data_IF_511221589477
#
_entry.id   IF_511221589477
#
_cell.length_a   1.000
_cell.length_b   1.000
_cell.length_c   1.000
_cell.angle_alpha   90.00
_cell.angle_beta   90.00
_cell.angle_gamma   90.00
#
_symmetry.space_group_name_H-M   'P 1'
#
loop_
_entity.id
_entity.type
_entity.pdbx_description
1 polymer ?
#
# COMPACT_ATOMS: atom_id res chain seq x y z
N UNK A 1 5.17 1.68 -39.11
CA UNK A 1 4.28 2.61 -40.20
C UNK A 1 3.27 3.04 -39.24
N UNK A 2 3.31 4.60 -38.86
CA UNK A 2 1.82 4.72 -38.21
C UNK A 2 0.32 4.88 -39.10
N UNK A 3 -0.47 4.11 -38.96
CA UNK A 3 -1.43 4.28 -39.82
C UNK A 3 -2.72 4.91 -38.51
N UNK A 4 -3.17 6.09 -39.04
CA UNK A 4 -4.19 6.91 -38.16
C UNK A 4 -5.52 6.45 -38.12
N UNK A 5 -5.72 5.97 -38.79
CA UNK A 5 -7.49 4.88 -38.85
C UNK A 5 -6.98 3.19 -38.40
N UNK A 6 -6.21 3.02 -37.73
CA UNK A 6 -6.01 1.69 -37.09
C UNK A 6 -6.30 1.97 -35.49
N UNK A 7 -5.26 3.08 -35.36
CA UNK A 7 -5.29 3.80 -33.71
C UNK A 7 -6.02 4.56 -33.48
N UNK A 8 -7.00 5.09 -34.23
CA UNK A 8 -8.70 5.70 -34.16
C UNK A 8 -9.55 4.47 -33.61
N UNK A 9 -9.39 3.26 -34.70
CA UNK A 9 -10.41 2.44 -34.04
C UNK A 9 -10.00 1.47 -32.44
N UNK A 10 -8.51 1.69 -32.54
CA UNK A 10 -7.93 1.09 -31.43
C UNK A 10 -8.62 1.69 -29.94
N UNK A 11 -8.31 3.34 -30.13
CA UNK A 11 -8.70 4.25 -29.26
C UNK A 11 -9.97 4.30 -28.94
N UNK A 12 -11.29 3.98 -29.97
CA UNK A 12 -12.39 4.13 -29.31
C UNK A 12 -12.59 2.96 -28.93
N UNK A 13 -12.22 2.10 -29.02
CA UNK A 13 -12.52 0.13 -28.64
C UNK A 13 -11.95 0.05 -27.23
N UNK A 14 -10.89 0.90 -26.77
CA UNK A 14 -10.31 1.20 -25.29
C UNK A 14 -11.49 2.54 -24.54
N UNK A 15 -11.58 3.31 -25.00
CA UNK A 15 -13.13 4.03 -24.70
C UNK A 15 -14.31 3.53 -24.36
N UNK A 16 -14.99 3.05 -25.49
CA UNK A 16 -16.09 1.92 -24.99
C UNK A 16 -15.29 0.89 -24.18
N UNK A 17 -14.66 0.27 -24.18
CA UNK A 17 -14.39 -0.49 -22.71
C UNK A 17 -14.26 -0.04 -21.58
N UNK A 18 -13.57 1.43 -21.05
CA UNK A 18 -13.75 2.28 -20.31
C UNK A 18 -14.68 2.55 -19.61
N UNK A 19 -15.98 2.89 -20.28
CA UNK A 19 -16.99 3.18 -20.17
C UNK A 19 -17.93 2.40 -19.00
N UNK A 20 -17.43 0.86 -19.37
CA UNK A 20 -17.80 -0.44 -18.92
C UNK A 20 -17.70 -0.86 -17.48
N UNK A 21 -16.44 0.07 -16.86
CA UNK A 21 -16.08 -0.03 -15.51
C UNK A 21 -16.31 1.38 -14.84
N UNK A 22 -16.83 1.63 -13.49
CA UNK A 22 -17.18 2.34 -12.72
C UNK A 22 -15.89 2.78 -12.59
N UNK A 23 -15.27 3.51 -12.29
CA UNK A 23 -13.75 3.64 -11.69
C UNK A 23 -14.27 3.75 -9.75
N UNK A 24 -14.35 2.54 -9.18
CA UNK A 24 -14.53 2.66 -8.16
C UNK A 24 -13.45 3.36 -7.40
N UNK A 25 -13.34 4.76 -6.45
CA UNK A 25 -12.41 5.40 -5.48
C UNK A 25 -12.38 4.72 -4.92
N UNK A 26 -11.43 3.71 -3.86
CA UNK A 26 -11.19 3.37 -2.47
C UNK A 26 -10.42 4.57 -1.98
N UNK A 27 -11.40 5.27 -0.91
CA UNK A 27 -10.58 6.53 -0.18
C UNK A 27 -9.40 5.92 1.03
N UNK A 28 -10.75 4.88 1.74
CA UNK A 28 -9.63 4.05 2.87
C UNK A 28 -9.94 2.65 3.29
N UNK A 29 -9.49 1.94 4.30
CA UNK A 29 -9.95 0.96 4.68
C UNK A 29 -10.12 0.63 6.01
N UNK A 30 -10.98 0.08 6.43
CA UNK A 30 -11.17 -0.04 8.30
C UNK A 30 -9.99 -0.90 8.77
N UNK A 31 -9.50 -1.44 9.90
CA UNK A 31 -8.59 -2.09 10.34
C UNK A 31 -9.72 -2.36 12.27
N UNK A 32 -9.88 -3.68 12.01
CA UNK A 32 -10.90 -4.12 13.15
C UNK A 32 -9.81 -4.31 14.28
N UNK A 33 -10.35 -4.91 15.91
CA UNK A 33 -9.40 -4.64 16.87
C UNK A 33 -8.84 -6.12 16.74
N UNK A 34 -9.57 -6.87 16.33
CA UNK A 34 -9.58 -8.40 15.58
C UNK A 34 -8.34 -8.79 15.06
N UNK A 35 -8.37 -7.70 13.89
CA UNK A 35 -7.09 -7.84 13.13
C UNK A 35 -5.76 -7.25 13.78
N UNK A 36 -6.09 -6.60 14.58
CA UNK A 36 -4.95 -5.96 15.46
C UNK A 36 -4.05 -7.18 16.82
N UNK A 37 -5.22 -7.61 17.00
CA UNK A 37 -4.82 -8.49 17.69
C UNK A 37 -4.15 -9.99 17.01
N UNK A 38 -4.85 -10.16 16.13
CA UNK A 38 -3.75 -11.53 15.01
C UNK A 38 -2.38 -10.75 15.04
N UNK A 39 -2.53 -9.54 14.34
CA UNK A 39 -1.19 -9.27 13.49
C UNK A 39 -0.25 -9.04 15.14
N UNK A 40 -0.31 -8.62 16.20
CA UNK A 40 0.70 -8.64 17.49
C UNK A 40 0.52 -9.55 17.72
N UNK A 41 -0.20 -10.96 17.65
CA UNK A 41 0.80 -12.33 17.96
C UNK A 41 1.68 -12.93 17.58
N UNK A 42 1.83 -12.31 16.03
CA UNK A 42 3.34 -12.41 14.89
C UNK A 42 4.25 -11.97 16.22
N UNK A 43 5.05 -12.99 16.41
CA UNK A 43 6.56 -12.39 17.24
C UNK A 43 7.46 -11.49 16.19
N UNK A 44 7.74 -11.37 15.09
CA UNK A 44 8.90 -10.89 14.33
C UNK A 44 7.77 -9.52 13.60
N UNK A 45 8.39 -8.20 13.85
CA UNK A 45 8.07 -7.33 13.41
C UNK A 45 8.35 -6.85 12.05
N UNK A 46 8.95 -7.14 11.35
CA UNK A 46 8.54 -7.62 10.08
C UNK A 46 7.73 -8.62 9.07
N UNK A 47 7.12 -9.24 9.71
CA UNK A 47 5.90 -10.17 9.33
C UNK A 47 4.83 -9.62 9.90
N UNK A 48 4.76 -8.85 11.31
CA UNK A 48 3.79 -7.98 11.24
C UNK A 48 3.32 -6.67 10.59
N UNK A 49 4.65 -5.98 9.79
CA UNK A 49 4.52 -5.38 8.89
C UNK A 49 3.39 -5.66 7.98
N UNK A 50 4.40 -6.72 7.44
CA UNK A 50 3.78 -7.85 6.00
C UNK A 50 2.48 -8.00 6.25
N UNK A 51 1.92 -8.78 6.96
CA UNK A 51 0.51 -9.02 7.43
C UNK A 51 -0.26 -7.56 7.34
N UNK A 52 -0.29 -6.53 7.86
CA UNK A 52 -0.62 -5.58 8.25
C UNK A 52 -1.11 -4.76 6.65
N UNK A 53 0.24 -5.22 5.72
CA UNK A 53 0.00 -4.68 4.64
C UNK A 53 -0.96 -5.62 3.92
N UNK A 54 -0.68 -6.44 4.05
CA UNK A 54 -1.97 -7.61 2.86
C UNK A 54 -3.44 -7.62 3.37
N UNK A 55 -3.14 -7.84 4.91
CA UNK A 55 -4.69 -7.29 5.46
C UNK A 55 -5.44 -5.83 4.67
N UNK A 56 -4.39 -4.45 4.95
CA UNK A 56 -4.89 -3.39 4.12
C UNK A 56 -5.49 -3.62 2.48
N UNK A 57 -4.48 -4.28 1.64
CA UNK A 57 -4.24 -4.34 0.61
C UNK A 57 -5.95 -5.50 -0.02
N UNK A 58 -5.76 -6.54 1.13
CA UNK A 58 -7.55 -7.41 0.72
C UNK A 58 -8.59 -6.41 0.56
N UNK A 59 -8.88 -5.89 2.14
CA UNK A 59 -9.65 -5.15 2.23
C UNK A 59 -10.12 -3.70 0.98
N UNK A 60 -8.85 -3.19 0.66
CA UNK A 60 -8.50 -2.54 -0.64
C UNK A 60 -9.34 -2.88 -1.58
N UNK A 61 -8.95 -4.47 -1.99
CA UNK A 61 -9.36 -5.33 -3.22
C UNK A 61 -10.61 -5.68 -3.52
N UNK A 62 -11.14 -5.73 -1.94
CA UNK A 62 -13.00 -5.98 -1.73
C UNK A 62 -13.40 -4.80 -1.84
N UNK A 63 -13.14 -3.76 -1.22
CA UNK A 63 -13.94 -2.37 -1.37
C UNK A 63 -14.08 -1.95 -2.91
N UNK A 64 -12.65 -1.93 -3.54
CA UNK A 64 -11.95 -1.60 -5.16
C UNK A 64 -13.40 -2.53 -6.00
N UNK A 65 -13.53 -4.52 -5.87
CA UNK A 65 -14.61 -4.98 -6.29
C UNK A 65 -15.77 -5.32 -6.12
N UNK A 66 -16.03 -4.74 -4.95
CA UNK A 66 -17.31 -5.00 -4.32
C UNK A 66 -17.87 -6.24 -4.06
N UNK A 67 -16.53 -6.77 -3.18
CA UNK A 67 -16.47 -8.65 -2.82
C UNK A 67 -16.25 -8.46 -1.76
N UNK A 68 -16.27 -9.78 -1.06
CA UNK A 68 -15.43 -10.16 0.25
C UNK A 68 -14.58 -11.49 0.32
N UNK A 69 -14.26 -11.29 -0.94
CA UNK A 69 -13.10 -12.59 -1.49
C UNK A 69 -11.63 -12.79 -0.87
N UNK A 70 -11.21 -11.64 -0.44
CA UNK A 70 -9.96 -11.40 0.77
C UNK A 70 -8.92 -11.88 0.02
N UNK A 71 -8.58 -12.19 -1.66
CA UNK A 71 -7.60 -11.78 -2.37
C UNK A 71 -6.41 -10.51 -2.70
N UNK A 72 -5.62 -10.86 -2.45
CA UNK A 72 -4.15 -9.88 -2.83
C UNK A 72 -4.34 -10.03 -3.96
N UNK A 73 -4.16 -9.71 -5.22
CA UNK A 73 -3.65 -9.52 -6.90
C UNK A 73 -2.94 -8.53 -7.25
N UNK A 74 -1.66 -8.57 -6.41
CA UNK A 74 -0.96 -7.36 -6.57
C UNK A 74 1.10 -8.33 -6.59
N UNK A 75 2.05 -7.90 -7.03
CA UNK A 75 3.02 -8.09 -7.21
C UNK A 75 3.68 -8.03 -5.94
N UNK A 76 4.49 -9.02 -5.67
CA UNK A 76 5.43 -9.31 -4.19
C UNK A 76 6.21 -8.27 -4.01
N UNK A 77 6.67 -7.77 -5.31
CA UNK A 77 7.58 -6.61 -5.08
C UNK A 77 7.14 -5.24 -4.18
N UNK A 78 5.78 -4.95 -5.02
CA UNK A 78 4.82 -4.12 -4.48
C UNK A 78 4.23 -4.06 -3.06
N UNK A 79 3.78 -5.30 -2.83
CA UNK A 79 3.66 -5.62 -1.36
C UNK A 79 4.66 -5.14 -0.47
N UNK A 80 6.06 -5.62 -0.67
CA UNK A 80 6.49 -5.36 -0.02
C UNK A 80 7.63 -4.07 0.22
N UNK A 81 7.59 -3.44 -1.05
CA UNK A 81 8.03 -2.22 -0.47
C UNK A 81 6.79 -1.20 0.10
N UNK A 82 5.43 -1.21 0.12
CA UNK A 82 4.04 -0.74 0.62
C UNK A 82 4.31 -1.33 2.16
N UNK A 83 5.02 -2.51 2.37
CA UNK A 83 5.18 -2.80 3.78
C UNK A 83 6.47 -2.43 4.25
N UNK A 84 7.08 -1.55 3.77
CA UNK A 84 8.87 -0.78 4.00
C UNK A 84 9.35 -2.09 4.49
N UNK A 85 9.61 -3.05 3.42
CA UNK A 85 10.56 -4.47 4.09
C UNK A 85 11.41 -4.76 2.35
N UNK A 86 12.89 -4.26 2.70
CA UNK A 86 13.95 -4.02 1.59
C UNK A 86 14.60 -5.35 1.75
N UNK A 87 14.35 -6.38 1.19
CA UNK A 87 14.53 -7.80 1.01
C UNK A 87 14.80 -8.59 -0.17
N UNK A 88 15.67 -9.36 -0.25
CA UNK A 88 15.87 -10.40 -1.54
C UNK A 88 14.79 -11.20 -1.60
N UNK A 89 14.31 -11.79 -3.64
CA UNK A 89 13.14 -12.67 -3.14
C UNK A 89 13.00 -14.04 -2.75
N UNK A 90 14.09 -14.17 -1.99
CA UNK A 90 14.37 -15.70 -1.27
C UNK A 90 14.13 -15.17 -0.21
N UNK A 91 14.26 -14.10 0.03
CA UNK A 91 13.82 -13.98 2.30
C UNK A 91 12.21 -13.62 2.04
N UNK A 92 11.74 -12.84 0.53
CA UNK A 92 10.71 -12.79 0.21
C UNK A 92 9.62 -13.88 0.78
N UNK A 93 10.28 -14.52 0.01
CA UNK A 93 9.10 -15.89 -0.05
C UNK A 93 9.75 -16.92 1.34
N UNK A 94 10.14 -16.70 2.44
CA UNK A 94 10.36 -17.43 3.17
C UNK A 94 9.55 -16.53 4.14
N UNK A 95 9.28 -15.26 4.00
CA UNK A 95 8.45 -14.86 5.14
C UNK A 95 7.21 -14.84 4.59
N UNK A 96 6.31 -15.26 3.12
CA UNK A 96 5.34 -15.72 3.07
C UNK A 96 5.09 -17.05 3.67
N UNK A 97 6.02 -17.87 3.24
CA UNK A 97 5.54 -19.51 3.77
C UNK A 97 5.32 -19.24 5.35
N UNK A 98 6.47 -18.39 6.10
CA UNK A 98 5.81 -18.66 7.47
C UNK A 98 4.44 -18.37 7.61
N UNK A 99 4.32 -17.03 6.78
CA UNK A 99 2.89 -16.13 7.03
C UNK A 99 1.62 -17.76 6.87
N UNK A 100 1.99 -18.41 6.32
CA UNK A 100 0.99 -19.65 5.38
C UNK A 100 1.39 -20.80 6.38
N UNK A 101 2.72 -20.68 6.89
CA UNK A 101 2.26 -21.83 8.55
C UNK A 101 1.71 -21.70 9.16
N UNK A 102 1.52 -20.37 9.24
CA UNK A 102 0.88 -19.65 11.02
C UNK A 102 -0.68 -19.57 10.30
N UNK A 103 -1.29 -20.18 8.94
CA UNK A 103 -2.65 -20.40 8.76
C UNK A 103 -2.99 -18.84 8.29
N UNK A 104 -2.84 -17.93 8.16
CA UNK A 104 -2.93 -16.58 7.95
C UNK A 104 -3.38 -16.37 6.36
N UNK A 105 -2.94 -16.85 5.77
CA UNK A 105 -2.60 -16.87 4.20
C UNK A 105 -2.99 -17.83 3.53
N UNK A 106 -3.42 -17.89 2.51
CA UNK A 106 -3.22 -19.43 1.81
C UNK A 106 -3.00 -18.34 0.05
N UNK A 107 -2.02 -19.23 -0.72
CA UNK A 107 -1.60 -19.13 -2.16
C UNK A 107 -2.45 -19.91 -3.34
N UNK A 108 -2.99 -18.77 -4.39
CA UNK A 108 -3.57 -19.50 -5.02
C UNK A 108 -3.33 -20.29 -6.28
N UNK A 109 -3.95 -20.83 -6.70
CA UNK A 109 -3.36 -22.67 -7.36
C UNK A 109 -2.70 -22.47 -8.86
N UNK A 110 -2.74 -20.91 -9.33
CA UNK A 110 -1.72 -20.40 -10.77
C UNK A 110 -0.66 -19.88 -10.20
N UNK A 111 0.36 -20.61 -10.57
CA UNK A 111 1.58 -20.37 -10.96
C UNK A 111 1.88 -18.50 -11.34
N UNK A 112 1.20 -18.39 -12.52
CA UNK A 112 1.70 -16.99 -13.08
C UNK A 112 0.72 -16.16 -12.56
N UNK A 113 -0.18 -16.32 -11.60
CA UNK A 113 -0.96 -15.00 -10.59
C UNK A 113 -0.49 -15.14 -9.10
N UNK A 114 0.47 -15.01 -8.70
CA UNK A 114 0.49 -14.85 -7.63
C UNK A 114 -0.45 -13.99 -6.47
N UNK A 115 -1.40 -14.92 -6.38
CA UNK A 115 -2.43 -14.28 -5.45
C UNK A 115 -2.50 -15.25 -4.33
N UNK A 116 -2.55 -13.70 -3.29
CA UNK A 116 -2.85 -14.11 -1.77
C UNK A 116 -3.95 -14.29 -1.59
N UNK A 117 -4.54 -15.09 -0.53
CA UNK A 117 -5.67 -15.11 0.19
C UNK A 117 -5.30 -14.82 1.67
N UNK A 118 -6.42 -14.17 2.49
CA UNK A 118 -6.18 -13.94 3.32
C UNK A 118 -7.34 -14.29 4.25
N UNK A 119 -6.91 -15.61 5.19
CA UNK A 119 -7.80 -16.45 6.04
C UNK A 119 -8.31 -15.02 7.26
N UNK A 120 -7.93 -14.27 7.98
CA UNK A 120 -7.80 -13.63 8.92
C UNK A 120 -8.77 -12.34 9.14
N UNK A 121 -9.21 -11.69 7.67
CA UNK A 121 -10.29 -10.67 7.61
C UNK A 121 -11.06 -11.04 8.17
N UNK A 122 -11.56 -9.85 8.95
CA UNK A 122 -13.36 -9.76 9.87
C UNK A 122 -13.51 -8.86 8.84
N UNK A 123 -14.98 -9.12 8.57
CA UNK A 123 -16.16 -8.80 7.84
C UNK A 123 -17.22 -7.86 8.59
N UNK A 124 -17.06 -8.25 10.01
CA UNK A 124 -18.39 -8.54 11.31
C UNK A 124 -18.14 -7.01 12.34
N UNK A 125 -16.95 -6.68 12.73
CA UNK A 125 -16.68 -5.35 13.50
C UNK A 125 -16.58 -4.40 12.95
N UNK A 126 -16.83 -3.53 14.16
CA UNK A 126 -16.17 -1.83 13.85
C UNK A 126 -14.92 -1.80 13.84
N UNK A 127 -14.46 -0.83 12.70
CA UNK A 127 -12.95 -1.03 12.63
C UNK A 127 -12.45 0.47 13.52
N UNK A 128 -11.47 0.31 14.29
CA UNK A 128 -11.13 0.77 14.96
C UNK A 128 -9.79 1.62 14.37
N UNK A 129 -9.18 1.35 13.17
CA UNK A 129 -8.17 2.41 12.77
C UNK A 129 -8.75 2.46 11.12
N UNK A 130 -8.58 3.92 10.61
CA UNK A 130 -8.97 4.16 9.33
C UNK A 130 -7.73 4.13 8.43
N UNK A 131 -7.52 3.46 7.62
CA UNK A 131 -5.95 4.04 6.74
C UNK A 131 -6.21 4.27 5.27
N UNK A 132 -6.26 5.68 5.36
CA UNK A 132 -6.20 6.64 3.83
C UNK A 132 -4.58 7.01 2.89
N UNK A 133 -3.67 6.52 3.68
CA UNK A 133 -2.51 6.66 3.12
C UNK A 133 -2.07 5.08 2.47
N UNK A 134 -2.07 4.72 1.69
CA UNK A 134 -1.20 3.01 1.26
C UNK A 134 -0.06 3.28 0.59
N UNK A 135 0.57 4.32 0.36
CA UNK A 135 2.03 4.56 -0.01
C UNK A 135 3.20 3.62 0.93
N UNK A 136 3.24 3.49 2.26
CA UNK A 136 3.74 3.16 3.09
C UNK A 136 3.23 2.63 4.22
N UNK A 137 2.30 1.59 3.97
CA UNK A 137 1.73 0.62 5.65
C UNK A 137 2.45 0.11 5.84
N UNK A 138 3.61 -0.54 6.14
CA UNK A 138 4.08 -0.96 7.07
C UNK A 138 5.48 0.48 7.65
N UNK A 139 5.43 1.63 7.71
CA UNK A 139 5.98 2.60 8.72
C UNK A 139 4.42 3.35 9.13
N UNK A 140 3.29 3.31 8.73
CA UNK A 140 2.05 3.52 8.93
C UNK A 140 1.76 2.24 10.78
N UNK A 141 1.85 1.32 9.82
CA UNK A 141 1.83 0.68 11.21
C UNK A 141 2.59 1.16 12.34
N UNK A 142 3.94 0.44 11.71
CA UNK A 142 4.80 0.96 13.15
C UNK A 142 4.58 2.15 13.83
N UNK A 143 4.38 3.69 13.45
CA UNK A 143 3.58 4.50 13.17
C UNK A 143 2.55 4.68 14.90
N UNK A 144 1.53 3.57 14.45
CA UNK A 144 0.25 3.46 15.42
C UNK A 144 0.99 2.70 16.63
N UNK A 145 1.61 1.97 16.26
CA UNK A 145 2.12 0.86 17.95
C UNK A 145 2.95 1.13 18.09
N UNK A 146 4.55 1.67 17.69
CA UNK A 146 5.70 1.82 18.34
C UNK A 146 5.53 3.52 18.98
N UNK A 147 5.10 4.30 17.79
CA UNK A 147 5.35 5.56 17.80
C UNK A 147 6.61 6.19 17.94
N UNK A 148 7.86 5.62 17.45
CA UNK A 148 9.29 6.09 18.10
C UNK A 148 10.08 5.99 16.68
N UNK A 149 10.97 6.58 16.46
CA UNK A 149 11.48 7.23 15.51
C UNK A 149 10.91 7.58 14.03
N UNK A 150 9.54 7.71 14.16
CA UNK A 150 8.79 8.04 12.86
C UNK A 150 7.90 9.32 13.27
N UNK A 151 7.51 9.91 12.05
CA UNK A 151 7.05 11.30 12.38
C UNK A 151 5.51 11.41 10.82
N UNK A 152 4.83 12.50 10.44
CA UNK A 152 4.48 12.48 9.93
C UNK A 152 4.77 13.40 8.57
N UNK A 153 5.12 13.80 7.69
CA UNK A 153 5.56 14.74 6.76
C UNK A 153 4.59 15.53 6.87
N UNK A 154 4.71 17.10 7.31
CA UNK A 154 3.90 17.74 7.13
C UNK A 154 3.56 18.53 6.30
N UNK A 155 3.94 18.10 4.72
CA UNK A 155 3.29 18.66 3.52
C UNK A 155 2.56 18.10 2.75
N UNK A 156 2.05 16.24 3.28
CA UNK A 156 2.02 14.87 2.61
C UNK A 156 1.64 14.25 3.29
N UNK A 157 1.45 13.99 4.38
CA UNK A 157 1.00 13.21 5.71
C UNK A 157 1.80 11.94 5.61
N UNK A 158 2.58 11.22 4.57
CA UNK A 158 3.11 10.48 4.57
C UNK A 158 4.05 9.54 6.12
N UNK A 159 4.44 8.83 6.51
CA UNK A 159 5.07 8.47 7.32
C UNK A 159 6.61 8.49 6.84
N UNK A 160 7.52 9.02 7.98
CA UNK A 160 8.72 8.73 7.43
C UNK A 160 9.80 8.61 8.62
N UNK A 161 10.65 7.88 8.49
CA UNK A 161 11.84 7.94 9.40
C UNK A 161 12.17 9.24 10.29
N UNK A 162 12.47 9.78 11.18
CA UNK A 162 12.73 10.69 11.74
C UNK A 162 14.52 11.18 11.84
N UNK A 163 14.86 11.80 11.06
CA UNK A 163 16.21 12.11 10.82
C UNK A 163 16.86 13.46 12.13
N UNK A 164 15.82 14.25 12.33
CA UNK A 164 16.89 15.21 13.91
C UNK A 164 15.40 15.61 13.81
N UNK A 165 15.79 16.67 14.29
CA UNK A 165 14.36 17.67 15.20
C UNK A 165 13.64 18.71 14.17
N UNK A 166 14.58 19.27 13.05
CA UNK A 166 14.39 20.22 12.39
C UNK A 166 13.50 19.09 10.72
N UNK A 167 13.95 17.99 10.76
CA UNK A 167 13.42 16.96 9.93
C UNK A 167 11.54 17.23 9.81
N UNK A 168 11.08 17.92 8.82
CA UNK A 168 9.79 18.13 8.74
C UNK A 168 9.11 17.70 7.21
N UNK A 169 9.72 17.34 6.28
CA UNK A 169 8.77 16.88 4.93
C UNK A 169 9.70 15.57 4.56
N UNK A 170 8.96 14.98 3.59
CA UNK A 170 9.62 13.63 3.12
C UNK A 170 10.40 14.36 2.19
N UNK A 171 11.38 13.37 1.67
CA UNK A 171 12.25 14.12 0.39
C UNK A 171 11.95 14.63 -1.31
N UNK A 172 10.69 13.90 -1.19
CA UNK A 172 9.74 14.60 -2.60
C UNK A 172 9.53 15.74 -2.23
N UNK A 173 8.52 15.99 -0.76
CA UNK A 173 8.10 17.39 -0.61
C UNK A 173 9.49 18.49 -0.23
N UNK A 174 10.74 18.05 0.17
CA UNK A 174 11.85 19.03 0.82
C UNK A 174 12.20 19.70 -0.80
N UNK A 175 12.25 18.61 -1.58
CA UNK A 175 12.98 19.20 -2.70
C UNK A 175 11.67 19.99 -3.95
N UNK A 176 10.66 19.70 -3.41
CA UNK A 176 9.42 20.25 -4.48
C UNK A 176 9.56 21.84 -3.65
N UNK A 177 9.34 21.79 -2.45
CA UNK A 177 9.59 23.05 -2.01
C UNK A 177 10.57 24.07 -2.08
N UNK A 178 12.23 23.27 -2.02
CA UNK A 178 13.28 23.68 -2.36
C UNK A 178 13.27 24.27 -3.93
N UNK A 179 12.52 23.97 -4.72
CA UNK A 179 12.70 24.12 -5.76
C UNK A 179 11.93 25.11 -6.48
N UNK A 180 10.04 25.14 -5.47
CA UNK A 180 9.82 26.42 -5.99
C UNK A 180 10.47 27.92 -5.09
N UNK A 181 11.07 27.48 -4.13
CA UNK A 181 11.44 28.73 -3.56
C UNK A 181 12.74 29.64 -4.35
N UNK A 182 13.42 28.18 -4.87
CA UNK A 182 14.63 28.69 -6.14
C UNK A 182 13.53 29.81 -7.10
N UNK A 183 12.58 29.39 -8.10
CA UNK A 183 11.90 29.46 -8.71
C UNK A 183 11.62 31.27 -8.65
N UNK A 184 11.08 31.37 -7.43
CA UNK A 184 10.56 32.65 -6.88
C UNK A 184 12.12 33.76 -6.65
N UNK A 185 12.98 33.10 -6.05
CA UNK A 185 13.97 33.92 -5.73
C UNK A 185 14.46 34.04 -7.47
N UNK A 186 14.91 33.42 -8.60
CA UNK A 186 14.93 33.28 -9.73
C UNK A 186 14.15 35.04 -10.76
N UNK A 187 12.89 34.88 -10.44
CA UNK A 187 12.12 35.63 -10.30
C UNK A 187 12.23 37.28 -10.21
N UNK A 188 12.52 36.94 -8.80
CA UNK A 188 12.80 38.49 -8.04
C UNK A 188 13.49 38.87 -8.11
N UNK A 189 14.60 38.07 -9.31
CA UNK A 189 16.28 38.87 -8.83
C UNK A 189 17.00 38.78 -10.32
N UNK A 190 15.57 39.20 -11.30
CA UNK A 190 15.94 39.22 -12.96
C UNK A 190 15.19 40.39 -13.07
#
# INVERSE_FOLDING_TARGET
MYNPVKWKTTILKHVKGAKKYNMVQVNSVGITQQELDIISSVSERRLRKLLFTLICLAKFFNKRGNNTNDWVSTEYKDIFRMAHIFVTQSVQTKMLSELYNLGMINFGNKITNLSIHLNIIDHNNEPVWIIDDFRDLGNEYVFRTEGTDLMRCESCGLVIKKKCNKHKCCPKCAKEIHDRQKQVWEKENR
#
